data_IF_706499701733
#
_entry.id   IF_706499701733
#
_cell.length_a   1.000
_cell.length_b   1.000
_cell.length_c   1.000
_cell.angle_alpha   90.00
_cell.angle_beta   90.00
_cell.angle_gamma   90.00
#
_symmetry.space_group_name_H-M   'P 1'
#
loop_
_entity.id
_entity.type
_entity.pdbx_description
1 polymer ?
2 non-polymer ?
3 non-polymer ?
4 non-polymer ?
5 water ?
#
# COMPACT_ATOMS: atom_id res chain seq x y z
N UNK A 1 -18.81 -36.35 -12.29
CA UNK A 1 -19.74 -36.53 -11.14
C UNK A 1 -20.06 -35.16 -10.57
N UNK A 2 -21.30 -34.73 -10.76
CA UNK A 2 -21.78 -33.44 -10.31
C UNK A 2 -21.44 -33.07 -8.86
N UNK A 3 -21.64 -34.01 -7.95
CA UNK A 3 -21.39 -33.74 -6.53
C UNK A 3 -19.92 -33.55 -6.18
N UNK A 4 -19.05 -34.23 -6.94
CA UNK A 4 -17.61 -34.12 -6.72
C UNK A 4 -17.19 -32.71 -7.12
N UNK A 5 -17.72 -32.25 -8.25
CA UNK A 5 -17.41 -30.90 -8.73
C UNK A 5 -17.92 -29.85 -7.76
N UNK A 6 -19.11 -30.08 -7.21
CA UNK A 6 -19.69 -29.13 -6.25
C UNK A 6 -18.84 -29.03 -4.99
N UNK A 7 -18.33 -30.16 -4.51
CA UNK A 7 -17.49 -30.17 -3.31
C UNK A 7 -16.17 -29.47 -3.60
N UNK A 8 -15.67 -29.60 -4.83
CA UNK A 8 -14.42 -28.93 -5.16
C UNK A 8 -14.67 -27.43 -5.20
N UNK A 9 -15.80 -27.04 -5.81
CA UNK A 9 -16.14 -25.62 -5.87
C UNK A 9 -16.24 -25.05 -4.45
N UNK A 10 -16.79 -25.83 -3.54
CA UNK A 10 -16.91 -25.38 -2.15
C UNK A 10 -15.49 -25.12 -1.59
N UNK A 11 -14.58 -26.05 -1.83
CA UNK A 11 -13.21 -25.90 -1.35
C UNK A 11 -12.51 -24.72 -2.01
N UNK A 12 -12.80 -24.47 -3.28
CA UNK A 12 -12.19 -23.36 -4.02
C UNK A 12 -12.66 -22.02 -3.44
N UNK A 13 -13.94 -21.96 -3.09
CA UNK A 13 -14.53 -20.76 -2.52
C UNK A 13 -13.98 -20.51 -1.12
N UNK A 14 -13.94 -21.53 -0.28
CA UNK A 14 -13.38 -21.34 1.06
C UNK A 14 -11.90 -20.92 1.01
N UNK A 15 -11.15 -21.49 0.07
CA UNK A 15 -9.74 -21.15 -0.08
C UNK A 15 -9.63 -19.67 -0.46
N UNK A 16 -10.52 -19.24 -1.36
CA UNK A 16 -10.52 -17.87 -1.82
C UNK A 16 -10.87 -16.93 -0.65
N UNK A 17 -11.86 -17.32 0.16
CA UNK A 17 -12.22 -16.48 1.31
C UNK A 17 -11.00 -16.31 2.22
N UNK A 18 -10.29 -17.40 2.47
CA UNK A 18 -9.12 -17.37 3.33
C UNK A 18 -8.03 -16.50 2.76
N UNK A 19 -7.80 -16.59 1.46
CA UNK A 19 -6.76 -15.79 0.84
C UNK A 19 -7.12 -14.30 0.75
N UNK A 20 -8.40 -13.99 0.56
CA UNK A 20 -8.82 -12.59 0.51
C UNK A 20 -8.66 -11.98 1.90
N UNK A 21 -8.94 -12.77 2.93
CA UNK A 21 -8.79 -12.30 4.30
C UNK A 21 -7.30 -12.05 4.56
N UNK A 22 -6.42 -12.89 4.02
CA UNK A 22 -4.98 -12.70 4.19
C UNK A 22 -4.51 -11.46 3.48
N UNK A 23 -5.02 -11.24 2.29
CA UNK A 23 -4.67 -10.07 1.50
C UNK A 23 -5.10 -8.81 2.27
N UNK A 24 -6.30 -8.81 2.83
CA UNK A 24 -6.78 -7.68 3.62
C UNK A 24 -5.85 -7.44 4.82
N UNK A 25 -5.48 -8.50 5.53
CA UNK A 25 -4.58 -8.37 6.69
C UNK A 25 -3.22 -7.81 6.31
N UNK A 26 -2.66 -8.29 5.19
CA UNK A 26 -1.35 -7.81 4.76
C UNK A 26 -1.45 -6.34 4.38
N UNK A 27 -2.55 -5.98 3.73
CA UNK A 27 -2.72 -4.58 3.36
C UNK A 27 -2.84 -3.69 4.59
N UNK A 28 -3.58 -4.14 5.60
CA UNK A 28 -3.72 -3.31 6.81
C UNK A 28 -2.36 -3.18 7.49
N UNK A 29 -1.60 -4.27 7.50
CA UNK A 29 -0.25 -4.26 8.09
C UNK A 29 0.62 -3.23 7.36
N UNK A 30 0.56 -3.25 6.02
CA UNK A 30 1.33 -2.34 5.17
C UNK A 30 0.92 -0.89 5.35
N UNK A 31 -0.33 -0.66 5.74
CA UNK A 31 -0.82 0.71 5.96
C UNK A 31 -0.49 1.20 7.36
N UNK A 32 0.17 0.37 8.16
CA UNK A 32 0.55 0.80 9.49
C UNK A 32 -0.36 0.36 10.63
N UNK A 33 -1.25 -0.58 10.38
CA UNK A 33 -2.14 -1.04 11.43
C UNK A 33 -1.35 -1.76 12.51
N UNK A 34 -1.47 -1.28 13.74
CA UNK A 34 -0.78 -1.87 14.88
C UNK A 34 -1.70 -2.94 15.46
N UNK A 35 -1.10 -3.98 16.01
CA UNK A 35 -1.86 -5.08 16.61
C UNK A 35 -2.93 -4.58 17.59
N UNK A 36 -4.17 -5.01 17.39
CA UNK A 36 -5.26 -4.60 18.26
C UNK A 36 -5.63 -3.13 18.26
N UNK A 37 -5.16 -2.40 17.25
CA UNK A 37 -5.45 -0.97 17.15
C UNK A 37 -6.14 -0.68 15.81
N UNK A 38 -7.03 0.30 15.78
CA UNK A 38 -7.68 0.62 14.52
C UNK A 38 -6.64 1.34 13.69
N UNK A 39 -6.84 1.46 12.38
CA UNK A 39 -5.84 2.14 11.58
C UNK A 39 -6.44 3.20 10.69
N UNK A 40 -5.60 4.12 10.26
CA UNK A 40 -6.02 5.26 9.47
C UNK A 40 -5.37 5.31 8.10
N UNK A 41 -6.13 5.78 7.11
CA UNK A 41 -5.64 5.86 5.74
C UNK A 41 -6.22 7.12 5.07
N UNK A 42 -5.45 7.70 4.17
CA UNK A 42 -5.89 8.89 3.43
C UNK A 42 -5.29 8.82 2.02
N UNK A 43 -5.96 9.47 1.07
CA UNK A 43 -5.47 9.53 -0.30
C UNK A 43 -4.98 10.96 -0.48
N UNK A 44 -5.03 11.74 0.60
CA UNK A 44 -4.61 13.15 0.63
C UNK A 44 -5.48 14.12 -0.15
N UNK A 45 -6.66 13.67 -0.53
CA UNK A 45 -7.59 14.51 -1.26
C UNK A 45 -8.44 15.34 -0.29
N UNK A 46 -8.64 16.61 -0.61
CA UNK A 46 -9.45 17.48 0.23
C UNK A 46 -10.85 17.57 -0.36
N UNK A 47 -11.86 17.52 0.51
CA UNK A 47 -13.25 17.56 0.06
C UNK A 47 -14.18 17.93 1.22
N UNK A 48 -15.43 18.31 0.91
CA UNK A 48 -16.41 18.67 1.93
C UNK A 48 -16.68 17.45 2.80
N UNK A 49 -17.13 17.68 4.02
CA UNK A 49 -17.40 16.60 4.97
C UNK A 49 -18.33 15.49 4.45
N UNK A 50 -19.42 15.87 3.79
CA UNK A 50 -20.35 14.86 3.29
C UNK A 50 -19.67 13.87 2.33
N UNK A 51 -18.71 14.37 1.57
CA UNK A 51 -17.96 13.53 0.62
C UNK A 51 -17.04 12.57 1.37
N UNK A 52 -16.38 13.06 2.42
CA UNK A 52 -15.50 12.21 3.19
C UNK A 52 -16.33 11.08 3.81
N UNK A 53 -17.46 11.42 4.42
CA UNK A 53 -18.32 10.40 5.02
C UNK A 53 -18.73 9.32 4.04
N UNK A 54 -19.15 9.76 2.84
CA UNK A 54 -19.59 8.85 1.80
C UNK A 54 -18.46 7.92 1.38
N UNK A 55 -17.28 8.52 1.17
CA UNK A 55 -16.11 7.76 0.75
C UNK A 55 -15.75 6.69 1.78
N UNK A 56 -15.55 7.09 3.04
CA UNK A 56 -15.18 6.15 4.08
C UNK A 56 -16.24 5.08 4.27
N UNK A 57 -17.50 5.50 4.24
CA UNK A 57 -18.62 4.58 4.40
C UNK A 57 -18.56 3.47 3.33
N UNK A 58 -18.32 3.87 2.10
CA UNK A 58 -18.24 2.93 0.99
C UNK A 58 -17.11 1.92 1.19
N UNK A 59 -16.05 2.34 1.87
CA UNK A 59 -14.91 1.47 2.14
C UNK A 59 -15.13 0.64 3.40
N UNK A 60 -16.31 0.80 4.00
CA UNK A 60 -16.66 0.09 5.21
C UNK A 60 -15.84 0.55 6.42
N UNK A 61 -15.61 1.86 6.46
CA UNK A 61 -14.89 2.47 7.56
C UNK A 61 -15.68 3.73 7.90
N UNK A 62 -15.08 4.65 8.64
CA UNK A 62 -15.77 5.89 8.99
C UNK A 62 -14.74 7.01 8.98
N UNK A 63 -15.20 8.27 8.98
CA UNK A 63 -14.28 9.40 9.03
C UNK A 63 -13.53 9.20 10.35
N UNK A 64 -12.20 9.37 10.31
CA UNK A 64 -11.35 9.18 11.48
C UNK A 64 -11.84 9.86 12.77
N UNK A 65 -11.82 9.11 13.86
CA UNK A 65 -12.24 9.60 15.16
C UNK A 65 -11.16 9.38 16.23
N UNK A 66 -10.55 10.46 16.76
CA UNK A 66 -9.52 10.30 17.79
C UNK A 66 -10.24 10.00 19.12
N UNK A 67 -10.00 8.83 19.70
CA UNK A 67 -10.66 8.47 20.96
C UNK A 67 -9.75 8.81 22.15
N UNK A 68 -8.47 9.04 21.85
CA UNK A 68 -7.48 9.38 22.87
C UNK A 68 -6.31 10.07 22.18
N UNK A 69 -5.33 10.51 22.97
CA UNK A 69 -4.15 11.21 22.45
C UNK A 69 -3.31 10.41 21.46
N UNK A 70 -3.17 9.11 21.70
CA UNK A 70 -2.39 8.25 20.81
C UNK A 70 -3.00 8.22 19.41
N UNK A 71 -4.30 7.97 19.36
CA UNK A 71 -5.00 7.93 18.08
C UNK A 71 -4.98 9.31 17.43
N UNK A 72 -5.06 10.37 18.23
CA UNK A 72 -5.06 11.72 17.69
C UNK A 72 -3.74 11.97 16.96
N UNK A 73 -2.65 11.56 17.59
CA UNK A 73 -1.31 11.71 17.02
C UNK A 73 -1.20 10.90 15.72
N UNK A 74 -1.73 9.68 15.74
CA UNK A 74 -1.68 8.81 14.56
C UNK A 74 -2.43 9.45 13.38
N UNK A 75 -3.59 10.04 13.67
CA UNK A 75 -4.37 10.70 12.61
C UNK A 75 -3.61 11.91 12.07
N UNK A 76 -2.98 12.66 12.97
CA UNK A 76 -2.21 13.84 12.61
C UNK A 76 -1.07 13.47 11.65
N UNK A 77 -0.35 12.39 11.98
CA UNK A 77 0.77 11.89 11.19
C UNK A 77 0.29 11.47 9.80
N UNK A 78 -0.82 10.74 9.77
CA UNK A 78 -1.41 10.27 8.53
C UNK A 78 -1.88 11.45 7.64
N UNK A 79 -2.66 12.35 8.22
CA UNK A 79 -3.20 13.49 7.48
C UNK A 79 -2.15 14.47 6.94
N UNK A 80 -1.23 14.90 7.81
CA UNK A 80 -0.18 15.84 7.42
C UNK A 80 -0.70 17.25 7.16
N UNK A 81 -2.02 17.41 7.14
CA UNK A 81 -2.67 18.70 6.92
C UNK A 81 -4.02 18.69 7.64
N UNK A 82 -4.80 19.77 7.54
CA UNK A 82 -6.10 19.80 8.23
C UNK A 82 -6.99 18.70 7.65
N UNK A 83 -7.70 18.01 8.53
CA UNK A 83 -8.58 16.91 8.10
C UNK A 83 -9.84 16.81 8.96
N UNK A 84 -10.95 16.42 8.34
CA UNK A 84 -12.19 16.25 9.09
C UNK A 84 -12.13 15.04 10.02
N UNK A 85 -12.82 15.13 11.14
CA UNK A 85 -12.90 14.04 12.10
C UNK A 85 -14.35 13.59 12.05
N UNK A 86 -14.63 12.36 12.46
CA UNK A 86 -15.98 11.85 12.46
C UNK A 86 -16.74 12.36 13.68
N UNK A 87 -16.76 13.68 13.84
CA UNK A 87 -17.40 14.32 14.98
C UNK A 87 -18.17 15.57 14.51
N UNK A 88 -19.44 15.73 14.91
CA UNK A 88 -20.19 16.92 14.51
C UNK A 88 -21.28 17.28 15.52
N UNK A 89 -21.73 18.53 15.50
CA UNK A 89 -22.83 18.91 16.38
C UNK A 89 -23.99 19.37 15.48
N UNK A 90 -24.12 18.69 14.34
CA UNK A 90 -25.18 18.96 13.37
C UNK A 90 -26.58 18.69 13.91
N UNK A 91 -26.72 17.64 14.70
CA UNK A 91 -28.01 17.25 15.24
C UNK A 91 -28.58 18.22 16.27
N UNK A 92 -27.75 18.65 17.20
CA UNK A 92 -28.16 19.62 18.23
C UNK A 92 -26.97 20.55 18.50
N UNK A 93 -27.10 21.80 18.08
CA UNK A 93 -26.03 22.79 18.26
C UNK A 93 -25.42 22.76 19.66
N UNK A 94 -24.09 22.69 19.72
CA UNK A 94 -23.40 22.65 20.99
C UNK A 94 -23.07 21.27 21.51
N UNK A 95 -23.80 20.26 21.06
CA UNK A 95 -23.55 18.89 21.51
C UNK A 95 -22.88 18.05 20.44
N UNK A 96 -21.56 17.91 20.52
CA UNK A 96 -20.85 17.11 19.51
C UNK A 96 -21.07 15.62 19.74
N UNK A 97 -21.28 14.90 18.64
CA UNK A 97 -21.54 13.46 18.66
C UNK A 97 -20.65 12.78 17.65
N UNK A 98 -20.30 11.52 17.90
CA UNK A 98 -19.50 10.78 16.95
C UNK A 98 -20.45 10.44 15.80
N UNK A 99 -19.94 10.42 14.57
CA UNK A 99 -20.80 10.10 13.44
C UNK A 99 -21.38 8.69 13.58
N UNK A 100 -20.67 7.83 14.30
CA UNK A 100 -21.13 6.46 14.51
C UNK A 100 -21.97 6.31 15.78
N UNK A 101 -22.24 7.42 16.46
CA UNK A 101 -23.06 7.38 17.66
C UNK A 101 -22.40 7.72 18.98
N UNK A 102 -23.15 8.42 19.84
CA UNK A 102 -22.63 8.75 21.16
C UNK A 102 -22.07 10.15 21.31
N UNK A 103 -22.15 10.67 22.54
CA UNK A 103 -21.63 12.00 22.83
C UNK A 103 -20.12 12.02 22.89
N UNK A 104 -19.55 13.14 22.45
CA UNK A 104 -18.10 13.29 22.47
C UNK A 104 -17.58 13.18 23.91
N UNK A 105 -16.50 12.44 24.10
CA UNK A 105 -15.89 12.36 25.43
C UNK A 105 -14.51 12.98 25.27
N UNK A 106 -13.50 12.18 25.00
CA UNK A 106 -12.16 12.75 24.79
C UNK A 106 -12.22 13.83 23.72
N UNK A 107 -11.53 14.95 23.95
CA UNK A 107 -11.48 16.04 22.98
C UNK A 107 -10.10 16.68 23.02
N UNK A 108 -9.78 17.47 22.00
CA UNK A 108 -8.48 18.13 21.96
C UNK A 108 -8.62 19.49 21.29
N UNK A 109 -9.61 20.24 21.74
CA UNK A 109 -9.90 21.58 21.20
C UNK A 109 -8.79 22.61 21.38
N UNK A 110 -8.60 23.46 20.38
CA UNK A 110 -7.64 24.54 20.50
C UNK A 110 -8.30 25.50 21.49
N UNK A 111 -7.51 26.38 22.11
CA UNK A 111 -8.08 27.35 23.03
C UNK A 111 -9.14 28.15 22.29
N UNK A 112 -10.22 28.48 22.98
CA UNK A 112 -11.35 29.24 22.44
C UNK A 112 -12.22 28.51 21.40
N UNK A 113 -12.07 27.18 21.30
CA UNK A 113 -12.88 26.36 20.39
C UNK A 113 -13.55 25.30 21.26
N UNK A 114 -14.71 24.77 20.81
CA UNK A 114 -15.38 25.14 19.56
C UNK A 114 -16.09 26.49 19.76
N UNK A 115 -16.35 27.21 18.68
CA UNK A 115 -17.01 28.52 18.80
C UNK A 115 -18.17 28.73 17.82
N UNK A 116 -18.53 27.69 17.05
CA UNK A 116 -19.63 27.78 16.09
C UNK A 116 -19.58 29.17 15.45
N UNK A 117 -18.41 29.53 14.89
CA UNK A 117 -18.20 30.85 14.34
C UNK A 117 -19.13 31.33 13.23
N UNK A 118 -19.58 32.58 13.37
CA UNK A 118 -20.45 33.19 12.37
C UNK A 118 -21.77 32.50 12.16
N UNK A 119 -22.12 32.24 10.89
CA UNK A 119 -23.36 31.57 10.57
C UNK A 119 -23.39 30.17 11.20
N UNK A 120 -22.21 29.67 11.56
CA UNK A 120 -22.15 28.37 12.19
C UNK A 120 -21.09 27.43 11.69
N UNK A 121 -20.68 26.53 12.57
CA UNK A 121 -19.66 25.53 12.28
C UNK A 121 -20.09 24.26 13.01
N UNK A 122 -20.45 23.23 12.25
CA UNK A 122 -20.91 21.99 12.86
C UNK A 122 -19.98 20.79 12.68
N UNK A 123 -18.88 20.98 11.94
CA UNK A 123 -17.93 19.90 11.75
C UNK A 123 -16.63 20.19 12.49
N UNK A 124 -15.72 19.23 12.49
CA UNK A 124 -14.47 19.35 13.20
C UNK A 124 -13.27 18.90 12.37
N UNK A 125 -12.21 19.71 12.41
CA UNK A 125 -10.97 19.39 11.71
C UNK A 125 -9.82 19.32 12.71
N UNK A 126 -8.92 18.37 12.50
CA UNK A 126 -7.74 18.29 13.34
C UNK A 126 -6.82 19.19 12.53
N UNK A 127 -6.14 20.13 13.20
CA UNK A 127 -5.27 21.08 12.52
C UNK A 127 -3.84 21.08 13.04
N UNK A 128 -3.32 22.29 13.35
CA UNK A 128 -1.96 22.50 13.85
C UNK A 128 -1.71 21.95 15.25
N UNK A 129 -0.59 21.23 15.38
CA UNK A 129 -0.20 20.63 16.65
C UNK A 129 -1.18 19.51 16.97
N UNK A 130 -2.08 19.23 16.03
CA UNK A 130 -3.06 18.17 16.24
C UNK A 130 -4.27 18.64 17.04
N UNK A 131 -4.34 19.93 17.33
CA UNK A 131 -5.48 20.46 18.06
C UNK A 131 -6.69 20.48 17.15
N UNK A 132 -7.87 20.70 17.72
CA UNK A 132 -9.10 20.69 16.95
C UNK A 132 -9.78 22.06 16.83
N UNK A 133 -10.50 22.24 15.73
CA UNK A 133 -11.25 23.47 15.49
C UNK A 133 -12.57 23.12 14.82
N UNK A 134 -13.69 23.70 15.27
CA UNK A 134 -14.95 23.42 14.57
C UNK A 134 -14.97 24.30 13.34
N UNK A 135 -15.47 23.77 12.24
CA UNK A 135 -15.46 24.49 10.98
C UNK A 135 -16.71 24.09 10.19
N UNK A 136 -16.99 24.84 9.13
CA UNK A 136 -18.13 24.53 8.30
C UNK A 136 -17.94 23.16 7.65
N UNK A 137 -19.01 22.36 7.63
CA UNK A 137 -18.98 21.04 7.00
C UNK A 137 -18.84 21.17 5.49
N UNK A 138 -19.08 22.39 4.98
CA UNK A 138 -18.98 22.66 3.54
C UNK A 138 -17.57 22.94 3.07
N UNK A 139 -16.66 23.24 4.00
CA UNK A 139 -15.29 23.52 3.63
C UNK A 139 -14.61 22.21 3.21
N UNK A 140 -13.53 22.33 2.44
CA UNK A 140 -12.81 21.16 1.96
C UNK A 140 -11.56 20.90 2.78
N UNK A 141 -11.50 19.74 3.42
CA UNK A 141 -10.34 19.35 4.20
C UNK A 141 -9.99 17.91 3.83
N UNK A 142 -8.84 17.44 4.26
CA UNK A 142 -8.36 16.11 3.90
C UNK A 142 -9.24 14.97 4.39
N UNK A 143 -9.44 14.00 3.51
CA UNK A 143 -10.25 12.83 3.80
C UNK A 143 -9.43 11.76 4.48
N UNK A 144 -9.76 11.43 5.72
CA UNK A 144 -9.03 10.41 6.45
C UNK A 144 -10.05 9.42 7.01
N UNK A 145 -9.87 8.15 6.69
CA UNK A 145 -10.79 7.12 7.15
C UNK A 145 -10.15 6.27 8.22
N UNK A 146 -10.98 5.72 9.10
CA UNK A 146 -10.47 4.85 10.13
C UNK A 146 -11.13 3.50 9.91
N UNK A 147 -10.40 2.46 10.25
CA UNK A 147 -10.88 1.10 10.10
C UNK A 147 -10.68 0.43 11.47
N UNK A 148 -11.59 -0.48 11.84
CA UNK A 148 -11.61 -1.22 13.10
C UNK A 148 -10.31 -1.89 13.60
N UNK A 149 -10.16 -1.92 14.92
CA UNK A 149 -9.00 -2.56 15.53
C UNK A 149 -9.11 -4.06 15.25
N UNK B 1 -28.65 -28.32 -17.74
CA UNK B 1 -28.70 -26.99 -17.07
C UNK B 1 -27.71 -26.93 -15.92
N UNK B 2 -27.90 -27.81 -14.94
CA UNK B 2 -27.03 -27.85 -13.77
C UNK B 2 -25.55 -27.97 -14.13
N UNK B 3 -25.20 -28.84 -15.07
CA UNK B 3 -23.80 -28.98 -15.44
C UNK B 3 -23.27 -27.72 -16.10
N UNK B 4 -24.15 -26.99 -16.79
CA UNK B 4 -23.77 -25.75 -17.45
C UNK B 4 -23.57 -24.65 -16.40
N UNK B 5 -24.46 -24.60 -15.41
CA UNK B 5 -24.34 -23.60 -14.37
C UNK B 5 -23.05 -23.81 -13.59
N UNK B 6 -22.78 -25.06 -13.27
CA UNK B 6 -21.59 -25.40 -12.52
C UNK B 6 -20.32 -25.03 -13.30
N UNK B 7 -20.32 -25.31 -14.61
CA UNK B 7 -19.18 -24.98 -15.46
C UNK B 7 -18.97 -23.48 -15.50
N UNK B 8 -20.05 -22.73 -15.63
CA UNK B 8 -19.98 -21.28 -15.67
C UNK B 8 -19.48 -20.72 -14.31
N UNK B 9 -19.89 -21.35 -13.22
CA UNK B 9 -19.42 -20.87 -11.92
C UNK B 9 -17.93 -21.18 -11.73
N UNK B 10 -17.47 -22.30 -12.27
CA UNK B 10 -16.05 -22.68 -12.15
C UNK B 10 -15.21 -21.65 -12.91
N UNK B 11 -15.75 -21.14 -14.01
CA UNK B 11 -15.05 -20.14 -14.80
C UNK B 11 -14.99 -18.84 -14.00
N UNK B 12 -16.10 -18.48 -13.36
CA UNK B 12 -16.14 -17.28 -12.55
C UNK B 12 -15.12 -17.38 -11.43
N UNK B 13 -15.02 -18.56 -10.82
CA UNK B 13 -14.07 -18.75 -9.74
C UNK B 13 -12.61 -18.60 -10.21
N UNK B 14 -12.30 -19.17 -11.37
CA UNK B 14 -10.94 -19.06 -11.90
C UNK B 14 -10.59 -17.59 -12.15
N UNK B 15 -11.56 -16.84 -12.66
CA UNK B 15 -11.35 -15.43 -12.94
C UNK B 15 -11.12 -14.63 -11.66
N UNK B 16 -11.88 -14.96 -10.63
CA UNK B 16 -11.76 -14.25 -9.36
C UNK B 16 -10.41 -14.55 -8.70
N UNK B 17 -9.94 -15.79 -8.86
CA UNK B 17 -8.67 -16.18 -8.29
C UNK B 17 -7.54 -15.38 -8.97
N UNK B 18 -7.64 -15.19 -10.28
CA UNK B 18 -6.63 -14.43 -11.02
C UNK B 18 -6.66 -12.96 -10.62
N UNK B 19 -7.87 -12.44 -10.42
CA UNK B 19 -8.04 -11.04 -10.05
C UNK B 19 -7.46 -10.78 -8.65
N UNK B 20 -7.59 -11.74 -7.75
CA UNK B 20 -7.02 -11.58 -6.41
C UNK B 20 -5.49 -11.62 -6.47
N UNK B 21 -4.95 -12.53 -7.28
CA UNK B 21 -3.50 -12.61 -7.38
C UNK B 21 -2.97 -11.28 -7.98
N UNK B 22 -3.74 -10.70 -8.89
CA UNK B 22 -3.36 -9.43 -9.50
C UNK B 22 -3.36 -8.37 -8.38
N UNK B 23 -4.36 -8.42 -7.50
CA UNK B 23 -4.44 -7.48 -6.40
C UNK B 23 -3.19 -7.61 -5.53
N UNK B 24 -2.77 -8.85 -5.27
CA UNK B 24 -1.58 -9.11 -4.47
C UNK B 24 -0.35 -8.49 -5.16
N UNK B 25 -0.23 -8.70 -6.47
CA UNK B 25 0.89 -8.15 -7.23
C UNK B 25 0.95 -6.63 -7.24
N UNK B 26 -0.20 -6.00 -7.47
CA UNK B 26 -0.23 -4.54 -7.49
C UNK B 26 0.09 -3.98 -6.10
N UNK B 27 -0.39 -4.67 -5.06
CA UNK B 27 -0.12 -4.19 -3.71
C UNK B 27 1.37 -4.25 -3.42
N UNK B 28 2.00 -5.40 -3.73
CA UNK B 28 3.44 -5.56 -3.48
C UNK B 28 4.24 -4.53 -4.23
N UNK B 29 3.86 -4.29 -5.47
CA UNK B 29 4.52 -3.31 -6.34
C UNK B 29 4.37 -1.91 -5.71
N UNK B 30 3.16 -1.57 -5.29
CA UNK B 30 2.92 -0.26 -4.69
C UNK B 30 3.71 -0.07 -3.40
N UNK B 31 4.01 -1.16 -2.70
CA UNK B 31 4.78 -1.08 -1.47
C UNK B 31 6.28 -1.21 -1.68
N UNK B 32 6.72 -1.11 -2.94
CA UNK B 32 8.14 -1.17 -3.25
C UNK B 32 8.82 -2.47 -3.65
N UNK B 33 8.07 -3.55 -3.80
CA UNK B 33 8.70 -4.81 -4.19
C UNK B 33 9.37 -4.65 -5.55
N UNK B 34 10.64 -5.04 -5.62
CA UNK B 34 11.39 -4.95 -6.86
C UNK B 34 11.30 -6.27 -7.61
N UNK B 35 11.31 -6.20 -8.93
CA UNK B 35 11.25 -7.39 -9.78
C UNK B 35 12.26 -8.45 -9.35
N UNK B 36 11.80 -9.68 -9.22
CA UNK B 36 12.68 -10.77 -8.84
C UNK B 36 13.32 -10.66 -7.46
N UNK B 37 12.86 -9.72 -6.64
CA UNK B 37 13.41 -9.56 -5.29
C UNK B 37 12.33 -9.83 -4.27
N UNK B 38 12.74 -10.24 -3.08
CA UNK B 38 11.80 -10.51 -2.00
C UNK B 38 11.11 -9.22 -1.60
N UNK B 39 9.89 -9.36 -1.11
CA UNK B 39 9.10 -8.22 -0.66
C UNK B 39 9.23 -8.04 0.85
N UNK B 40 9.76 -6.89 1.27
CA UNK B 40 9.91 -6.57 2.69
C UNK B 40 8.90 -5.49 3.09
N UNK B 41 8.20 -5.69 4.20
CA UNK B 41 7.20 -4.74 4.65
C UNK B 41 7.09 -4.65 6.18
N UNK B 42 6.71 -3.48 6.68
CA UNK B 42 6.57 -3.28 8.13
C UNK B 42 5.37 -2.40 8.45
N UNK B 43 4.80 -2.56 9.65
CA UNK B 43 3.70 -1.72 10.10
C UNK B 43 4.28 -0.72 11.11
N UNK B 44 5.61 -0.75 11.24
CA UNK B 44 6.34 0.13 12.15
C UNK B 44 6.06 -0.13 13.63
N UNK B 45 5.55 -1.31 13.94
CA UNK B 45 5.26 -1.66 15.32
C UNK B 45 6.44 -2.41 15.95
N UNK B 46 6.80 -2.01 17.17
CA UNK B 46 7.89 -2.66 17.89
C UNK B 46 7.31 -3.67 18.86
N UNK B 47 7.85 -4.89 18.86
CA UNK B 47 7.34 -5.95 19.72
C UNK B 47 8.43 -7.01 19.94
N UNK B 48 8.23 -7.90 20.93
CA UNK B 48 9.20 -8.96 21.21
C UNK B 48 9.30 -9.88 19.98
N UNK B 49 10.42 -10.60 19.88
CA UNK B 49 10.64 -11.49 18.75
C UNK B 49 9.55 -12.54 18.54
N UNK B 50 9.04 -13.14 19.62
CA UNK B 50 7.99 -14.16 19.47
C UNK B 50 6.78 -13.57 18.76
N UNK B 51 6.47 -12.31 19.06
CA UNK B 51 5.32 -11.66 18.44
C UNK B 51 5.57 -11.36 16.96
N UNK B 52 6.80 -11.02 16.61
CA UNK B 52 7.11 -10.76 15.20
C UNK B 52 6.95 -12.06 14.43
N UNK B 53 7.46 -13.16 14.99
CA UNK B 53 7.33 -14.45 14.30
C UNK B 53 5.87 -14.82 14.12
N UNK B 54 5.06 -14.62 15.16
CA UNK B 54 3.64 -14.95 15.08
C UNK B 54 2.93 -14.09 14.05
N UNK B 55 3.25 -12.81 14.04
CA UNK B 55 2.61 -11.87 13.11
C UNK B 55 2.96 -12.21 11.66
N UNK B 56 4.25 -12.30 11.35
CA UNK B 56 4.63 -12.62 9.98
C UNK B 56 4.02 -13.96 9.54
N UNK B 57 4.02 -14.94 10.45
CA UNK B 57 3.47 -16.26 10.14
C UNK B 57 2.00 -16.16 9.76
N UNK B 58 1.25 -15.35 10.51
CA UNK B 58 -0.16 -15.16 10.26
C UNK B 58 -0.40 -14.58 8.86
N UNK B 59 0.53 -13.76 8.39
CA UNK B 59 0.42 -13.15 7.06
C UNK B 59 1.00 -14.05 5.98
N UNK B 60 1.43 -15.24 6.37
CA UNK B 60 2.02 -16.22 5.45
C UNK B 60 3.37 -15.75 4.93
N UNK B 61 4.08 -15.01 5.77
CA UNK B 61 5.41 -14.55 5.41
C UNK B 61 6.33 -15.04 6.51
N UNK B 62 7.50 -14.43 6.64
CA UNK B 62 8.43 -14.82 7.70
C UNK B 62 9.18 -13.57 8.15
N UNK B 63 9.87 -13.64 9.28
CA UNK B 63 10.62 -12.51 9.78
C UNK B 63 11.75 -12.25 8.76
N UNK B 64 11.92 -11.00 8.38
CA UNK B 64 12.91 -10.60 7.38
C UNK B 64 14.32 -11.13 7.59
N UNK B 65 14.91 -11.65 6.53
CA UNK B 65 16.28 -12.18 6.58
C UNK B 65 17.14 -11.66 5.43
N UNK B 66 18.24 -10.99 5.74
CA UNK B 66 19.16 -10.45 4.73
C UNK B 66 20.10 -11.58 4.26
N UNK B 67 20.01 -12.00 3.00
CA UNK B 67 20.86 -13.06 2.50
C UNK B 67 22.15 -12.48 1.92
N UNK B 68 22.16 -11.18 1.71
CA UNK B 68 23.32 -10.49 1.15
C UNK B 68 23.24 -9.00 1.48
N UNK B 69 24.25 -8.24 1.09
CA UNK B 69 24.30 -6.81 1.36
C UNK B 69 23.15 -6.03 0.73
N UNK B 70 22.70 -6.48 -0.44
CA UNK B 70 21.61 -5.82 -1.14
C UNK B 70 20.31 -5.95 -0.33
N UNK B 71 20.01 -7.16 0.11
CA UNK B 71 18.80 -7.38 0.90
C UNK B 71 18.91 -6.68 2.25
N UNK B 72 20.12 -6.63 2.80
CA UNK B 72 20.33 -6.00 4.09
C UNK B 72 19.98 -4.52 3.98
N UNK B 73 20.39 -3.90 2.89
CA UNK B 73 20.11 -2.50 2.63
C UNK B 73 18.59 -2.32 2.43
N UNK B 74 17.98 -3.24 1.68
CA UNK B 74 16.54 -3.19 1.42
C UNK B 74 15.77 -3.18 2.73
N UNK B 75 16.14 -4.09 3.63
CA UNK B 75 15.48 -4.19 4.93
C UNK B 75 15.74 -2.93 5.75
N UNK B 76 16.97 -2.43 5.70
CA UNK B 76 17.32 -1.22 6.43
C UNK B 76 16.43 -0.03 6.03
N UNK B 77 16.16 0.13 4.75
CA UNK B 77 15.33 1.26 4.33
C UNK B 77 13.84 1.10 4.64
N UNK B 78 13.38 -0.14 4.81
CA UNK B 78 11.98 -0.39 5.14
C UNK B 78 11.76 -0.16 6.63
N UNK B 79 12.67 -0.69 7.44
CA UNK B 79 12.59 -0.57 8.88
C UNK B 79 12.73 0.84 9.43
N UNK B 80 13.73 1.57 8.95
CA UNK B 80 13.97 2.93 9.42
C UNK B 80 14.64 2.88 10.79
N UNK B 81 14.14 2.02 11.67
CA UNK B 81 14.69 1.86 13.02
C UNK B 81 15.23 0.46 13.25
N UNK B 82 15.48 0.13 14.52
CA UNK B 82 16.01 -1.17 14.88
C UNK B 82 14.93 -2.23 14.66
N UNK B 83 15.29 -3.31 13.97
CA UNK B 83 14.33 -4.35 13.68
C UNK B 83 14.89 -5.75 13.85
N UNK B 84 14.04 -6.68 14.25
CA UNK B 84 14.47 -8.07 14.38
C UNK B 84 14.68 -8.69 13.01
N UNK B 85 15.67 -9.58 12.93
CA UNK B 85 15.95 -10.31 11.71
C UNK B 85 15.56 -11.75 12.05
N UNK B 86 15.27 -12.57 11.05
CA UNK B 86 14.87 -13.95 11.32
C UNK B 86 16.08 -14.85 11.57
N UNK B 87 16.87 -14.50 12.58
CA UNK B 87 18.08 -15.24 12.91
C UNK B 87 18.25 -15.35 14.43
N UNK B 88 18.65 -16.52 14.91
CA UNK B 88 18.87 -16.68 16.34
C UNK B 88 19.93 -17.74 16.61
N UNK B 89 20.58 -17.67 17.77
CA UNK B 89 21.59 -18.67 18.14
C UNK B 89 21.07 -19.38 19.40
N UNK B 90 19.78 -19.69 19.36
CA UNK B 90 19.09 -20.37 20.44
C UNK B 90 19.52 -21.83 20.69
N UNK B 91 19.89 -22.54 19.64
CA UNK B 91 20.30 -23.94 19.79
C UNK B 91 21.69 -24.07 20.39
N UNK B 92 22.68 -23.51 19.69
CA UNK B 92 24.05 -23.55 20.17
C UNK B 92 24.57 -22.12 20.17
N UNK B 93 24.95 -21.66 21.36
CA UNK B 93 25.43 -20.30 21.52
C UNK B 93 26.52 -19.97 20.50
N UNK B 94 26.35 -18.84 19.82
CA UNK B 94 27.32 -18.43 18.82
C UNK B 94 27.01 -18.95 17.43
N UNK B 95 26.17 -19.98 17.34
CA UNK B 95 25.81 -20.53 16.03
C UNK B 95 24.48 -19.95 15.59
N UNK B 96 24.52 -18.88 14.82
CA UNK B 96 23.28 -18.27 14.36
C UNK B 96 22.68 -19.06 13.20
N UNK B 97 21.37 -19.27 13.30
CA UNK B 97 20.62 -20.03 12.31
C UNK B 97 19.40 -19.22 11.85
N UNK B 98 19.01 -19.39 10.60
CA UNK B 98 17.82 -18.70 10.12
C UNK B 98 16.63 -19.39 10.73
N UNK B 99 15.60 -18.63 11.08
CA UNK B 99 14.40 -19.23 11.65
C UNK B 99 13.70 -20.15 10.63
N UNK B 100 14.12 -20.09 9.38
CA UNK B 100 13.52 -20.96 8.36
C UNK B 100 14.45 -22.12 8.02
N UNK B 101 15.55 -22.22 8.77
CA UNK B 101 16.49 -23.30 8.56
C UNK B 101 17.79 -22.90 7.91
N UNK B 102 18.87 -23.58 8.30
CA UNK B 102 20.17 -23.29 7.72
C UNK B 102 21.06 -22.39 8.55
N UNK B 103 22.36 -22.59 8.37
CA UNK B 103 23.36 -21.81 9.09
C UNK B 103 23.52 -20.47 8.43
N UNK B 104 23.76 -19.46 9.26
CA UNK B 104 23.96 -18.11 8.81
C UNK B 104 25.12 -18.04 7.82
N UNK B 105 24.88 -17.46 6.65
CA UNK B 105 25.93 -17.28 5.68
C UNK B 105 26.35 -15.80 5.78
N UNK B 106 25.63 -14.92 5.09
CA UNK B 106 25.95 -13.49 5.17
C UNK B 106 25.71 -12.91 6.56
N UNK B 107 26.61 -12.03 7.00
CA UNK B 107 26.46 -11.38 8.29
C UNK B 107 26.96 -9.95 8.18
N UNK B 108 26.56 -9.09 9.11
CA UNK B 108 26.98 -7.70 9.07
C UNK B 108 27.07 -7.14 10.48
N UNK B 109 27.74 -7.89 11.36
CA UNK B 109 27.89 -7.47 12.75
C UNK B 109 28.58 -6.15 13.00
N UNK B 110 28.13 -5.48 14.05
CA UNK B 110 28.70 -4.21 14.48
C UNK B 110 29.98 -4.57 15.23
N UNK B 111 30.89 -3.62 15.40
CA UNK B 111 32.13 -3.89 16.13
C UNK B 111 31.79 -4.40 17.52
N UNK B 112 32.54 -5.39 17.98
CA UNK B 112 32.34 -5.97 19.32
C UNK B 112 31.08 -6.84 19.40
N UNK B 113 30.44 -7.09 18.27
CA UNK B 113 29.24 -7.92 18.27
C UNK B 113 29.47 -9.15 17.41
N UNK B 114 28.78 -10.26 17.72
CA UNK B 114 27.80 -10.48 18.80
C UNK B 114 28.50 -10.70 20.15
N UNK B 115 27.96 -10.14 21.22
CA UNK B 115 28.57 -10.30 22.54
C UNK B 115 27.71 -11.06 23.55
N UNK B 116 26.55 -11.56 23.13
CA UNK B 116 25.66 -12.31 24.02
C UNK B 116 25.65 -11.60 25.37
N UNK B 117 25.55 -10.29 25.33
CA UNK B 117 25.60 -9.44 26.52
C UNK B 117 24.63 -9.73 27.68
N UNK B 118 25.08 -9.41 28.88
CA UNK B 118 24.27 -9.60 30.08
C UNK B 118 23.87 -11.03 30.34
N UNK B 119 22.58 -11.23 30.63
CA UNK B 119 22.07 -12.57 30.89
C UNK B 119 21.98 -13.39 29.60
N UNK B 120 22.34 -12.78 28.47
CA UNK B 120 22.28 -13.49 27.21
C UNK B 120 21.44 -12.83 26.14
N UNK B 121 21.92 -12.91 24.89
CA UNK B 121 21.24 -12.33 23.73
C UNK B 121 21.26 -13.35 22.60
N UNK B 122 20.11 -13.92 22.27
CA UNK B 122 20.05 -14.89 21.19
C UNK B 122 19.27 -14.44 19.94
N UNK B 123 18.83 -13.19 19.91
CA UNK B 123 18.17 -12.65 18.73
C UNK B 123 19.07 -11.63 18.05
N UNK B 124 18.65 -11.14 16.90
CA UNK B 124 19.46 -10.21 16.13
C UNK B 124 18.63 -9.04 15.61
N UNK B 125 19.19 -7.83 15.71
CA UNK B 125 18.51 -6.65 15.21
C UNK B 125 19.40 -5.94 14.22
N UNK B 126 18.77 -5.38 13.20
CA UNK B 126 19.51 -4.60 12.22
C UNK B 126 19.33 -3.19 12.80
N UNK B 127 20.44 -2.47 12.95
CA UNK B 127 20.39 -1.14 13.53
C UNK B 127 20.99 -0.06 12.64
N UNK B 128 21.77 0.83 13.24
CA UNK B 128 22.41 1.97 12.56
C UNK B 128 23.30 1.56 11.39
N UNK B 129 23.10 2.23 10.26
CA UNK B 129 23.88 1.95 9.06
C UNK B 129 23.71 0.53 8.56
N UNK B 130 22.66 -0.15 9.03
CA UNK B 130 22.42 -1.51 8.60
C UNK B 130 23.27 -2.56 9.27
N UNK B 131 24.02 -2.18 10.30
CA UNK B 131 24.87 -3.13 11.02
C UNK B 131 24.02 -3.96 11.98
N UNK B 132 24.58 -5.05 12.49
CA UNK B 132 23.83 -5.92 13.38
C UNK B 132 24.29 -5.92 14.84
N UNK B 133 23.33 -6.18 15.73
CA UNK B 133 23.61 -6.28 17.16
C UNK B 133 22.74 -7.39 17.72
N UNK B 134 23.34 -8.35 18.41
CA UNK B 134 22.52 -9.39 19.01
C UNK B 134 21.87 -8.75 20.22
N UNK B 135 20.63 -9.13 20.49
CA UNK B 135 19.87 -8.54 21.59
C UNK B 135 18.92 -9.59 22.17
N UNK B 136 18.38 -9.30 23.34
CA UNK B 136 17.44 -10.23 23.97
C UNK B 136 16.22 -10.38 23.08
N UNK B 137 15.75 -11.61 22.95
CA UNK B 137 14.58 -11.90 22.14
C UNK B 137 13.34 -11.31 22.82
N UNK B 138 13.46 -11.00 24.10
CA UNK B 138 12.37 -10.41 24.87
C UNK B 138 12.21 -8.90 24.64
N UNK B 139 13.26 -8.26 24.14
CA UNK B 139 13.21 -6.83 23.88
C UNK B 139 12.26 -6.55 22.70
N UNK B 140 11.77 -5.32 22.62
CA UNK B 140 10.84 -4.95 21.56
C UNK B 140 11.50 -4.17 20.44
N UNK B 141 11.43 -4.71 19.23
CA UNK B 141 12.00 -4.04 18.07
C UNK B 141 11.03 -4.12 16.91
N UNK B 142 11.25 -3.29 15.90
CA UNK B 142 10.34 -3.25 14.76
C UNK B 142 10.12 -4.56 14.02
N UNK B 143 8.86 -4.84 13.72
CA UNK B 143 8.47 -6.05 13.01
C UNK B 143 8.56 -5.84 11.50
N UNK B 144 9.42 -6.61 10.85
CA UNK B 144 9.57 -6.52 9.40
C UNK B 144 9.39 -7.93 8.84
N UNK B 145 8.44 -8.11 7.92
CA UNK B 145 8.21 -9.43 7.34
C UNK B 145 8.71 -9.45 5.90
N UNK B 146 9.01 -10.65 5.41
CA UNK B 146 9.45 -10.78 4.04
C UNK B 146 8.53 -11.79 3.38
N UNK B 147 8.35 -11.62 2.08
CA UNK B 147 7.51 -12.50 1.28
C UNK B 147 8.40 -12.86 0.08
N UNK B 148 8.17 -14.03 -0.53
CA UNK B 148 8.97 -14.48 -1.68
C UNK B 148 9.09 -13.56 -2.90
N UNK B 149 10.19 -13.68 -3.62
CA UNK B 149 10.46 -12.88 -4.80
C UNK B 149 9.52 -13.22 -5.95
N UNK C 1 -30.88 -30.53 -2.39
CA UNK C 1 -29.46 -30.29 -2.08
C UNK C 1 -28.75 -29.62 -3.25
N UNK C 2 -28.39 -30.42 -4.25
CA UNK C 2 -27.67 -29.91 -5.42
C UNK C 2 -28.05 -28.50 -5.86
N UNK C 3 -29.30 -28.29 -6.26
CA UNK C 3 -29.72 -26.97 -6.72
C UNK C 3 -29.59 -25.88 -5.67
N UNK C 4 -29.92 -26.19 -4.44
CA UNK C 4 -29.83 -25.21 -3.37
C UNK C 4 -28.37 -24.81 -3.17
N UNK C 5 -27.49 -25.81 -3.05
CA UNK C 5 -26.06 -25.53 -2.84
C UNK C 5 -25.49 -24.73 -4.00
N UNK C 6 -25.93 -25.06 -5.20
CA UNK C 6 -25.46 -24.38 -6.40
C UNK C 6 -25.90 -22.90 -6.38
N UNK C 7 -27.14 -22.66 -5.96
CA UNK C 7 -27.67 -21.30 -5.89
C UNK C 7 -26.92 -20.52 -4.80
N UNK C 8 -26.64 -21.20 -3.70
CA UNK C 8 -25.91 -20.53 -2.63
C UNK C 8 -24.52 -20.14 -3.09
N UNK C 9 -23.83 -21.06 -3.74
CA UNK C 9 -22.49 -20.76 -4.20
C UNK C 9 -22.43 -19.61 -5.17
N UNK C 10 -23.50 -19.41 -5.94
CA UNK C 10 -23.54 -18.29 -6.85
C UNK C 10 -23.55 -17.01 -6.02
N UNK C 11 -24.29 -17.04 -4.91
CA UNK C 11 -24.37 -15.89 -4.01
C UNK C 11 -23.03 -15.71 -3.29
N UNK C 12 -22.37 -16.83 -2.98
CA UNK C 12 -21.07 -16.77 -2.31
C UNK C 12 -20.05 -16.11 -3.24
N UNK C 13 -20.14 -16.42 -4.53
CA UNK C 13 -19.24 -15.84 -5.52
C UNK C 13 -19.50 -14.36 -5.71
N UNK C 14 -20.77 -13.97 -5.81
CA UNK C 14 -21.06 -12.56 -5.98
C UNK C 14 -20.62 -11.74 -4.76
N UNK C 15 -20.73 -12.34 -3.58
CA UNK C 15 -20.30 -11.67 -2.36
C UNK C 15 -18.79 -11.46 -2.41
N UNK C 16 -18.08 -12.50 -2.85
CA UNK C 16 -16.62 -12.40 -2.96
C UNK C 16 -16.20 -11.37 -4.00
N UNK C 17 -16.97 -11.27 -5.08
CA UNK C 17 -16.64 -10.28 -6.10
C UNK C 17 -16.76 -8.88 -5.49
N UNK C 18 -17.85 -8.66 -4.75
CA UNK C 18 -18.09 -7.37 -4.11
C UNK C 18 -16.98 -7.06 -3.14
N UNK C 19 -16.61 -8.05 -2.33
CA UNK C 19 -15.55 -7.84 -1.37
C UNK C 19 -14.20 -7.51 -2.04
N UNK C 20 -13.88 -8.21 -3.13
CA UNK C 20 -12.61 -7.94 -3.80
C UNK C 20 -12.62 -6.55 -4.45
N UNK C 21 -13.77 -6.14 -4.94
CA UNK C 21 -13.91 -4.82 -5.52
C UNK C 21 -13.63 -3.78 -4.43
N UNK C 22 -14.11 -4.04 -3.20
CA UNK C 22 -13.87 -3.12 -2.09
C UNK C 22 -12.40 -3.07 -1.72
N UNK C 23 -11.77 -4.23 -1.67
CA UNK C 23 -10.36 -4.32 -1.37
C UNK C 23 -9.58 -3.45 -2.37
N UNK C 24 -9.93 -3.58 -3.65
CA UNK C 24 -9.26 -2.79 -4.69
C UNK C 24 -9.49 -1.29 -4.48
N UNK C 25 -10.70 -0.91 -4.11
CA UNK C 25 -11.01 0.51 -3.86
C UNK C 25 -10.19 1.03 -2.70
N UNK C 26 -10.14 0.25 -1.63
CA UNK C 26 -9.37 0.66 -0.46
C UNK C 26 -7.88 0.76 -0.79
N UNK C 27 -7.35 -0.17 -1.56
CA UNK C 27 -5.93 -0.09 -1.89
C UNK C 27 -5.63 1.12 -2.76
N UNK C 28 -6.47 1.35 -3.75
CA UNK C 28 -6.31 2.50 -4.64
C UNK C 28 -6.32 3.78 -3.79
N UNK C 29 -7.27 3.88 -2.87
CA UNK C 29 -7.38 5.02 -1.96
C UNK C 29 -6.06 5.14 -1.19
N UNK C 30 -5.59 4.04 -0.62
CA UNK C 30 -4.35 4.09 0.14
C UNK C 30 -3.15 4.45 -0.78
N UNK C 31 -3.28 4.16 -2.07
CA UNK C 31 -2.22 4.48 -3.04
C UNK C 31 -2.28 5.94 -3.51
N UNK C 32 -3.19 6.73 -2.95
CA UNK C 32 -3.30 8.14 -3.33
C UNK C 32 -4.26 8.45 -4.47
N UNK C 33 -4.98 7.45 -4.94
CA UNK C 33 -5.96 7.64 -6.02
C UNK C 33 -6.97 8.74 -5.67
N UNK C 34 -7.03 9.79 -6.49
CA UNK C 34 -7.95 10.90 -6.26
C UNK C 34 -9.25 10.64 -7.02
N UNK C 35 -10.37 11.05 -6.43
CA UNK C 35 -11.67 10.85 -7.05
C UNK C 35 -11.71 11.27 -8.51
N UNK C 36 -12.26 10.40 -9.35
CA UNK C 36 -12.36 10.67 -10.77
C UNK C 36 -11.06 10.94 -11.52
N UNK C 37 -9.92 10.63 -10.91
CA UNK C 37 -8.64 10.86 -11.57
C UNK C 37 -7.94 9.51 -11.80
N UNK C 38 -7.18 9.40 -12.88
CA UNK C 38 -6.43 8.16 -13.14
C UNK C 38 -5.31 8.19 -12.12
N UNK C 39 -4.72 7.06 -11.79
CA UNK C 39 -3.66 7.13 -10.81
C UNK C 39 -2.40 6.41 -11.24
N UNK C 40 -1.28 6.97 -10.81
CA UNK C 40 0.03 6.46 -11.15
C UNK C 40 0.66 5.84 -9.92
N UNK C 41 1.37 4.73 -10.14
CA UNK C 41 2.01 4.00 -9.06
C UNK C 41 3.39 3.56 -9.49
N UNK C 42 4.32 3.50 -8.55
CA UNK C 42 5.69 3.08 -8.86
C UNK C 42 6.24 2.28 -7.69
N UNK C 43 7.18 1.37 -7.98
CA UNK C 43 7.82 0.57 -6.93
C UNK C 43 9.24 1.15 -6.79
N UNK C 44 9.47 2.25 -7.50
CA UNK C 44 10.72 2.98 -7.54
C UNK C 44 11.89 2.24 -8.17
N UNK C 45 11.59 1.17 -8.90
CA UNK C 45 12.62 0.40 -9.56
C UNK C 45 12.94 0.99 -10.93
N UNK C 46 14.21 0.99 -11.30
CA UNK C 46 14.63 1.51 -12.60
C UNK C 46 14.96 0.30 -13.45
N UNK C 47 14.42 0.27 -14.66
CA UNK C 47 14.62 -0.86 -15.57
C UNK C 47 14.45 -0.41 -17.03
N UNK C 48 14.82 -1.27 -17.99
CA UNK C 48 14.68 -0.97 -19.41
C UNK C 48 13.20 -0.84 -19.75
N UNK C 49 12.89 -0.10 -20.81
CA UNK C 49 11.51 0.11 -21.19
C UNK C 49 10.69 -1.17 -21.43
N UNK C 50 11.30 -2.18 -22.05
CA UNK C 50 10.57 -3.41 -22.31
C UNK C 50 10.09 -4.05 -21.00
N UNK C 51 10.93 -4.01 -19.97
CA UNK C 51 10.54 -4.59 -18.70
C UNK C 51 9.45 -3.76 -18.04
N UNK C 52 9.48 -2.45 -18.22
CA UNK C 52 8.45 -1.61 -17.63
C UNK C 52 7.11 -1.99 -18.25
N UNK C 53 7.09 -2.08 -19.58
CA UNK C 53 5.88 -2.44 -20.29
C UNK C 53 5.36 -3.79 -19.85
N UNK C 54 6.26 -4.75 -19.71
CA UNK C 54 5.85 -6.08 -19.29
C UNK C 54 5.29 -6.05 -17.87
N UNK C 55 5.94 -5.29 -17.00
CA UNK C 55 5.51 -5.18 -15.61
C UNK C 55 4.12 -4.56 -15.51
N UNK C 56 3.90 -3.39 -16.13
CA UNK C 56 2.59 -2.75 -16.06
C UNK C 56 1.52 -3.63 -16.70
N UNK C 57 1.86 -4.31 -17.79
CA UNK C 57 0.91 -5.19 -18.46
C UNK C 57 0.46 -6.27 -17.49
N UNK C 58 1.40 -6.86 -16.75
CA UNK C 58 1.06 -7.89 -15.77
C UNK C 58 0.03 -7.39 -14.78
N UNK C 59 0.23 -6.16 -14.32
CA UNK C 59 -0.66 -5.53 -13.34
C UNK C 59 -1.93 -5.00 -13.98
N UNK C 60 -2.09 -5.26 -15.28
CA UNK C 60 -3.24 -4.81 -16.04
C UNK C 60 -3.34 -3.29 -16.11
N UNK C 61 -2.19 -2.64 -16.21
CA UNK C 61 -2.14 -1.20 -16.34
C UNK C 61 -1.32 -0.90 -17.58
N UNK C 62 -0.89 0.34 -17.74
CA UNK C 62 -0.08 0.70 -18.90
C UNK C 62 1.04 1.61 -18.42
N UNK C 63 2.09 1.75 -19.23
CA UNK C 63 3.18 2.65 -18.87
C UNK C 63 2.57 4.03 -18.83
N UNK C 64 2.84 4.77 -17.75
CA UNK C 64 2.27 6.09 -17.56
C UNK C 64 2.36 7.03 -18.75
N UNK C 65 1.23 7.68 -19.07
CA UNK C 65 1.17 8.64 -20.17
C UNK C 65 0.46 9.93 -19.75
N UNK C 66 1.17 11.07 -19.78
CA UNK C 66 0.52 12.32 -19.40
C UNK C 66 -0.24 12.83 -20.63
N UNK C 67 -1.50 13.22 -20.45
CA UNK C 67 -2.32 13.70 -21.56
C UNK C 67 -2.46 15.21 -21.52
N UNK C 68 -1.98 15.78 -20.42
CA UNK C 68 -2.03 17.22 -20.21
C UNK C 68 -1.04 17.60 -19.12
N UNK C 69 -0.91 18.90 -18.86
CA UNK C 69 0.03 19.40 -17.86
C UNK C 69 -0.20 18.87 -16.44
N UNK C 70 -1.45 18.62 -16.07
CA UNK C 70 -1.71 18.13 -14.71
C UNK C 70 -1.22 16.71 -14.51
N UNK C 71 -1.52 15.84 -15.46
CA UNK C 71 -1.11 14.46 -15.38
C UNK C 71 0.42 14.37 -15.46
N UNK C 72 1.02 15.28 -16.22
CA UNK C 72 2.47 15.30 -16.37
C UNK C 72 3.12 15.61 -15.03
N UNK C 73 2.53 16.53 -14.29
CA UNK C 73 3.04 16.90 -12.98
C UNK C 73 2.78 15.73 -12.02
N UNK C 74 1.60 15.12 -12.14
CA UNK C 74 1.23 13.98 -11.30
C UNK C 74 2.28 12.87 -11.44
N UNK C 75 2.63 12.54 -12.68
CA UNK C 75 3.62 11.50 -12.95
C UNK C 75 4.97 11.91 -12.37
N UNK C 76 5.33 13.16 -12.57
CA UNK C 76 6.60 13.70 -12.07
C UNK C 76 6.69 13.52 -10.55
N UNK C 77 5.62 13.89 -9.84
CA UNK C 77 5.59 13.77 -8.39
C UNK C 77 5.68 12.33 -7.89
N UNK C 78 5.05 11.40 -8.62
CA UNK C 78 5.08 9.99 -8.27
C UNK C 78 6.47 9.37 -8.45
N UNK C 79 7.08 9.62 -9.61
CA UNK C 79 8.40 9.07 -9.91
C UNK C 79 9.56 9.66 -9.11
N UNK C 80 9.59 10.99 -9.00
CA UNK C 80 10.65 11.70 -8.27
C UNK C 80 11.99 11.71 -9.00
N UNK C 81 12.19 10.77 -9.91
CA UNK C 81 13.41 10.68 -10.70
C UNK C 81 12.97 10.53 -12.16
N UNK C 82 13.93 10.29 -13.06
CA UNK C 82 13.59 10.13 -14.47
C UNK C 82 12.77 8.84 -14.61
N UNK C 83 11.70 8.90 -15.40
CA UNK C 83 10.83 7.75 -15.60
C UNK C 83 10.35 7.63 -17.02
N UNK C 84 10.23 6.40 -17.50
CA UNK C 84 9.74 6.16 -18.85
C UNK C 84 8.27 6.51 -18.97
N UNK C 85 7.90 7.03 -20.13
CA UNK C 85 6.50 7.36 -20.42
C UNK C 85 6.08 6.36 -21.49
N UNK C 86 4.77 6.09 -21.59
CA UNK C 86 4.27 5.16 -22.59
C UNK C 86 4.23 5.80 -23.96
N UNK C 87 5.38 6.29 -24.42
CA UNK C 87 5.50 6.96 -25.71
C UNK C 87 6.81 6.54 -26.38
N UNK C 88 6.78 6.19 -27.67
CA UNK C 88 7.97 5.79 -28.42
C UNK C 88 7.82 6.09 -29.92
N UNK C 89 8.95 6.23 -30.63
CA UNK C 89 8.92 6.42 -32.07
C UNK C 89 9.58 5.18 -32.71
N UNK C 90 9.39 4.04 -32.05
CA UNK C 90 9.92 2.75 -32.48
C UNK C 90 9.47 2.30 -33.87
N UNK C 91 8.22 2.59 -34.20
CA UNK C 91 7.67 2.19 -35.49
C UNK C 91 8.21 3.01 -36.66
N UNK C 92 8.17 4.33 -36.52
CA UNK C 92 8.67 5.22 -37.56
C UNK C 92 9.49 6.32 -36.90
N UNK C 93 10.81 6.28 -37.11
CA UNK C 93 11.72 7.27 -36.51
C UNK C 93 11.24 8.70 -36.67
N UNK C 94 11.16 9.42 -35.55
CA UNK C 94 10.73 10.80 -35.59
C UNK C 94 9.26 11.01 -35.29
N UNK C 95 8.46 9.95 -35.42
CA UNK C 95 7.03 10.04 -35.17
C UNK C 95 6.69 9.35 -33.85
N UNK C 96 6.56 10.13 -32.78
CA UNK C 96 6.23 9.54 -31.49
C UNK C 96 4.76 9.20 -31.35
N UNK C 97 4.51 7.98 -30.89
CA UNK C 97 3.18 7.43 -30.72
C UNK C 97 2.98 6.88 -29.31
N UNK C 98 1.73 6.81 -28.89
CA UNK C 98 1.41 6.27 -27.58
C UNK C 98 1.49 4.75 -27.68
N UNK C 99 1.94 4.10 -26.61
CA UNK C 99 2.01 2.65 -26.62
C UNK C 99 0.59 2.11 -26.74
N UNK C 100 -0.37 2.88 -26.25
CA UNK C 100 -1.78 2.51 -26.30
C UNK C 100 -2.34 2.81 -27.69
N UNK C 101 -1.59 3.56 -28.50
CA UNK C 101 -2.03 3.88 -29.86
C UNK C 101 -2.28 5.34 -30.19
N UNK C 102 -1.91 5.73 -31.41
CA UNK C 102 -2.12 7.11 -31.83
C UNK C 102 -0.98 8.09 -31.68
N UNK C 103 -1.12 9.25 -32.31
CA UNK C 103 -0.12 10.31 -32.27
C UNK C 103 -0.29 11.22 -31.05
N UNK C 104 0.80 11.83 -30.61
CA UNK C 104 0.78 12.73 -29.45
C UNK C 104 -0.21 13.87 -29.52
N UNK C 105 -1.00 14.01 -28.45
CA UNK C 105 -2.00 15.07 -28.35
C UNK C 105 -1.44 16.15 -27.41
N UNK C 106 -0.40 15.78 -26.68
CA UNK C 106 0.26 16.66 -25.73
C UNK C 106 1.72 16.27 -25.59
N UNK C 107 2.59 17.26 -25.40
CA UNK C 107 4.03 17.01 -25.24
C UNK C 107 4.69 18.12 -24.43
N UNK C 108 5.84 17.81 -23.83
CA UNK C 108 6.54 18.80 -23.01
C UNK C 108 8.05 18.62 -23.17
N UNK C 109 8.47 18.52 -24.43
CA UNK C 109 9.86 18.32 -24.77
C UNK C 109 10.82 19.39 -24.27
N UNK C 110 11.99 18.95 -23.82
CA UNK C 110 13.03 19.85 -23.38
C UNK C 110 13.52 20.48 -24.68
N UNK C 111 14.17 21.64 -24.61
CA UNK C 111 14.64 22.30 -25.83
C UNK C 111 15.51 21.39 -26.69
N UNK C 112 15.20 21.36 -27.99
CA UNK C 112 15.91 20.56 -28.98
C UNK C 112 15.78 19.05 -28.83
N UNK C 113 14.73 18.61 -28.15
CA UNK C 113 14.44 17.20 -27.98
C UNK C 113 13.08 17.03 -28.69
N UNK C 114 12.78 15.84 -29.21
CA UNK C 114 13.57 14.60 -29.24
C UNK C 114 14.66 14.72 -30.30
N UNK C 115 15.85 14.19 -30.02
CA UNK C 115 16.94 14.29 -30.99
C UNK C 115 17.55 12.98 -31.49
N UNK C 116 16.99 11.83 -31.06
CA UNK C 116 17.49 10.52 -31.46
C UNK C 116 19.01 10.54 -31.41
N UNK C 117 19.54 10.98 -30.27
CA UNK C 117 20.97 11.14 -30.09
C UNK C 117 21.85 9.90 -30.20
N UNK C 118 23.00 10.09 -30.83
CA UNK C 118 23.97 9.02 -31.00
C UNK C 118 23.46 7.76 -31.64
N UNK C 119 23.68 6.64 -30.96
CA UNK C 119 23.24 5.35 -31.47
C UNK C 119 21.73 5.27 -31.65
N UNK C 120 21.00 6.24 -31.12
CA UNK C 120 19.56 6.22 -31.30
C UNK C 120 18.75 6.24 -30.01
N UNK C 121 17.61 6.93 -30.04
CA UNK C 121 16.72 7.04 -28.88
C UNK C 121 15.27 6.96 -29.32
N UNK C 122 14.61 5.86 -28.97
CA UNK C 122 13.21 5.66 -29.35
C UNK C 122 12.21 5.70 -28.20
N UNK C 123 12.70 5.83 -26.98
CA UNK C 123 11.81 5.93 -25.82
C UNK C 123 11.84 7.33 -25.22
N UNK C 124 10.95 7.57 -24.27
CA UNK C 124 10.84 8.88 -23.66
C UNK C 124 10.83 8.84 -22.15
N UNK C 125 11.53 9.79 -21.55
CA UNK C 125 11.58 9.88 -20.09
C UNK C 125 11.17 11.27 -19.66
N UNK C 126 10.43 11.33 -18.57
CA UNK C 126 10.04 12.60 -17.99
C UNK C 126 11.18 12.78 -17.00
N UNK C 127 11.84 13.94 -17.06
CA UNK C 127 12.97 14.17 -16.17
C UNK C 127 12.61 14.95 -14.91
N UNK C 128 13.62 15.25 -14.10
CA UNK C 128 13.43 15.98 -12.85
C UNK C 128 13.05 17.44 -13.02
N UNK C 129 12.30 17.74 -14.08
CA UNK C 129 11.87 19.10 -14.37
C UNK C 129 10.45 19.03 -14.92
N UNK C 130 10.04 17.80 -15.26
CA UNK C 130 8.72 17.60 -15.83
C UNK C 130 8.87 17.55 -17.34
N UNK C 131 9.99 18.09 -17.83
CA UNK C 131 10.29 18.11 -19.26
C UNK C 131 10.58 16.70 -19.76
N UNK C 132 10.57 16.55 -21.08
CA UNK C 132 10.81 15.25 -21.72
C UNK C 132 12.09 15.19 -22.54
N UNK C 133 12.69 14.01 -22.56
CA UNK C 133 13.89 13.78 -23.34
C UNK C 133 13.80 12.38 -23.91
N UNK C 134 14.06 12.23 -25.21
CA UNK C 134 14.05 10.89 -25.75
C UNK C 134 15.35 10.27 -25.30
N UNK C 135 15.32 8.97 -25.02
CA UNK C 135 16.49 8.28 -24.52
C UNK C 135 16.42 6.82 -24.99
N UNK C 136 17.52 6.10 -24.86
CA UNK C 136 17.55 4.71 -25.27
C UNK C 136 16.54 3.87 -24.49
N UNK C 137 15.78 3.04 -25.21
CA UNK C 137 14.80 2.14 -24.59
C UNK C 137 15.52 1.09 -23.74
N UNK C 138 16.81 0.90 -24.01
CA UNK C 138 17.60 -0.07 -23.26
C UNK C 138 18.13 0.50 -21.95
N UNK C 139 18.04 1.82 -21.80
CA UNK C 139 18.49 2.47 -20.57
C UNK C 139 17.49 2.17 -19.45
N UNK C 140 17.96 2.17 -18.21
CA UNK C 140 17.09 1.88 -17.07
C UNK C 140 16.56 3.13 -16.38
N UNK C 141 15.24 3.29 -16.42
CA UNK C 141 14.58 4.43 -15.77
C UNK C 141 13.44 3.93 -14.89
N UNK C 142 12.92 4.79 -14.02
CA UNK C 142 11.86 4.40 -13.09
C UNK C 142 10.58 3.90 -13.74
N UNK C 143 10.08 2.79 -13.23
CA UNK C 143 8.85 2.17 -13.76
C UNK C 143 7.63 2.83 -13.13
N UNK C 144 6.76 3.42 -13.94
CA UNK C 144 5.55 4.04 -13.43
C UNK C 144 4.37 3.54 -14.24
N UNK C 145 3.44 2.85 -13.58
CA UNK C 145 2.27 2.31 -14.27
C UNK C 145 1.06 3.19 -14.00
N UNK C 146 0.15 3.18 -14.96
CA UNK C 146 -1.07 3.97 -14.91
C UNK C 146 -2.30 3.06 -14.88
N UNK C 147 -3.30 3.47 -14.11
CA UNK C 147 -4.54 2.73 -14.00
C UNK C 147 -5.62 3.78 -14.23
N UNK C 148 -6.75 3.38 -14.84
CA UNK C 148 -7.90 4.22 -15.17
C UNK C 148 -8.54 5.01 -14.03
N UNK C 149 -9.07 6.18 -14.38
CA UNK C 149 -9.77 7.05 -13.44
C UNK C 149 -10.95 6.28 -12.82
X LIG D 1 -11.74 31.23 14.24
X LIG D 1 -12.14 29.75 14.13
X LIG D 1 -13.02 29.53 12.90
X LIG D 1 -12.31 30.04 11.65
X LIG D 1 -11.90 31.52 11.84
X LIG D 1 -11.09 32.06 10.70
X LIG D 1 -12.87 32.00 14.54
X LIG D 1 -12.84 29.35 15.30
X LIG D 1 -13.33 28.15 12.76
X LIG D 1 -11.14 29.26 11.41
X LIG D 1 -11.11 31.65 13.04
X LIG D 1 -12.57 33.34 15.01
X LIG E 1 -21.94 24.09 15.86
X LIG F 1 -14.21 27.31 15.06
X LIG G 1 -25.53 24.21 14.08
X LIG H 1 -21.53 23.58 9.29
X LIG I 1 -19.18 34.12 18.05
X LIG J 1 25.99 -3.41 23.99
X LIG J 1 25.18 -4.34 23.06
X LIG J 1 24.03 -5.02 23.83
X LIG J 1 23.17 -3.95 24.53
X LIG J 1 24.06 -3.07 25.42
X LIG J 1 23.28 -1.93 26.06
X LIG J 1 26.70 -4.18 24.91
X LIG J 1 26.04 -5.35 22.53
X LIG J 1 23.24 -5.77 22.92
X LIG J 1 22.55 -3.14 23.54
X LIG J 1 25.12 -2.48 24.64
X LIG J 1 27.73 -3.44 25.61
X LIG K 1 23.52 -15.67 21.99
X LIG L 1 24.76 -7.39 21.73
X LIG M 1 22.28 -18.34 24.29
X LIG N 1 17.67 -13.94 24.00
X LIG O 1 21.47 14.87 -25.01
X LIG O 1 20.12 14.13 -24.94
X LIG O 1 20.35 12.62 -24.94
X LIG O 1 21.31 12.23 -23.82
X LIG O 1 22.61 13.03 -23.93
X LIG O 1 23.54 12.80 -22.75
X LIG O 1 22.05 14.68 -26.27
X LIG O 1 19.34 14.49 -26.06
X LIG O 1 19.10 11.95 -24.78
X LIG O 1 20.69 12.48 -22.57
X LIG O 1 22.32 14.46 -23.94
X LIG O 1 23.20 15.50 -26.51
X LIG P 1 14.00 7.94 -32.21
X LIG Q 1 17.41 12.81 -26.41
X LIG R 1 14.59 4.59 -34.17
X LIG S 1 16.13 3.10 -28.40
#
# INVERSE_FOLDING_TARGET
AIEVKLANMEAEINTLKSKLELTNKLHAFSMGKKSGKKFFVTNHERMPFSKVKALCSELRGTVAIPRNAEENKAIQEVAKTSAFLGITDEVTEGQFMYVTGGRLTYSNWKKDEPNDHGSGEDCVTIVDNGLWNDISCQASHTAVCEFPA
AIEVKLANMEAEINTLKSKLELTNKLHAFSMGKKSGKKFFVTNHERMPFSKVKALCSELRGTVAIPRNAEENKAIQEVAKTSAFLGITDEVTEGQFMYVTGGRLTYSNWKKDEPNDHGSGEDCVTIVDNGLWNDISCQASHTAVCEFPA
AIEVKLANMEAEINTLKSKLELTNKLHAFSMGKKSGKKFFVTNHERMPFSKVKALCSELRGTVAIPRNAEENKAIQEVAKTSAFLGITDEVTEGQFMYVTGGRLTYSNWKKDEPNDHGSGEDCVTIVDNGLWNDISCQASHTAVCEFPA
MFU C1 C2 C3 C4 C5 C6 O1 O2 O3 O4 O5 CM
CA CA
CA CA
CA CA
CL CL
CA CA
MFU C1 C2 C3 C4 C5 C6 O1 O2 O3 O4 O5 CM
CA CA
CA CA
CA CA
CL CL
MFU C1 C2 C3 C4 C5 C6 O1 O2 O3 O4 O5 CM
CA CA
CA CA
CA CA
CL CL
#
